data_IF_905267334138
#
_entry.id   IF_905267334138
#
_cell.length_a   1.000
_cell.length_b   1.000
_cell.length_c   1.000
_cell.angle_alpha   90.00
_cell.angle_beta   90.00
_cell.angle_gamma   90.00
#
_symmetry.space_group_name_H-M   'P 1'
#
loop_
_entity.id
_entity.type
_entity.pdbx_description
1 polymer ?
#
# COMPACT_ATOMS: atom_id res chain seq x y z
N UNK A 1 -25.19 73.64 -9.53
CA UNK A 1 -23.99 72.97 -8.50
C UNK A 1 -23.88 71.79 -8.52
N UNK A 2 -22.46 70.92 -9.18
CA UNK A 2 -21.50 70.60 -8.49
C UNK A 2 -22.10 69.15 -7.64
N UNK A 3 -21.82 67.64 -9.07
CA UNK A 3 -21.16 66.71 -8.83
C UNK A 3 -21.32 65.89 -8.27
N UNK A 4 -21.30 64.71 -8.28
CA UNK A 4 -19.87 64.03 -8.89
C UNK A 4 -20.32 62.93 -9.75
N UNK A 5 -19.90 62.19 -10.39
CA UNK A 5 -19.34 60.88 -11.04
C UNK A 5 -18.92 59.85 -10.07
N UNK A 6 -19.92 59.07 -10.09
CA UNK A 6 -19.48 57.59 -8.90
C UNK A 6 -19.19 56.19 -9.96
N UNK A 7 -18.01 55.90 -10.50
CA UNK A 7 -17.37 54.79 -11.65
C UNK A 7 -17.68 53.68 -9.97
N UNK A 8 -19.07 53.12 -10.44
CA UNK A 8 -19.08 51.28 -9.81
C UNK A 8 -17.98 50.31 -10.35
N UNK A 9 -17.20 50.54 -9.64
CA UNK A 9 -16.29 49.37 -9.78
C UNK A 9 -16.70 47.80 -9.26
N UNK A 10 -17.08 47.06 -10.40
CA UNK A 10 -16.88 45.99 -10.82
C UNK A 10 -15.90 45.18 -9.99
N UNK A 11 -15.99 44.44 -8.91
CA UNK A 11 -15.25 43.50 -8.15
C UNK A 11 -15.60 42.06 -8.77
N UNK A 12 -14.85 41.33 -10.23
CA UNK A 12 -15.04 39.91 -10.90
C UNK A 12 -14.13 39.26 -9.07
N UNK A 13 -14.80 38.57 -8.72
CA UNK A 13 -14.69 37.77 -8.08
C UNK A 13 -14.10 36.24 -8.58
N UNK A 14 -12.80 35.99 -8.84
CA UNK A 14 -12.77 34.92 -9.95
C UNK A 14 -12.92 34.05 -8.59
N UNK A 15 -13.77 33.10 -8.58
CA UNK A 15 -13.52 32.03 -7.44
C UNK A 15 -12.47 31.28 -8.52
N UNK A 16 -11.67 30.93 -8.06
CA UNK A 16 -10.34 30.05 -8.15
C UNK A 16 -10.96 28.34 -7.91
N UNK A 17 -11.62 28.11 -8.82
CA UNK A 17 -12.12 26.63 -8.20
C UNK A 17 -10.75 25.43 -7.77
N UNK A 18 -11.25 25.31 -6.59
CA UNK A 18 -10.89 23.85 -5.72
C UNK A 18 -11.36 22.95 -6.68
N UNK A 19 -10.24 22.63 -7.63
CA UNK A 19 -10.30 20.96 -7.75
C UNK A 19 -10.88 20.47 -6.69
N UNK A 20 -11.85 19.82 -6.16
CA UNK A 20 -11.91 18.98 -5.92
C UNK A 20 -11.89 17.66 -6.28
N UNK A 21 -10.30 17.10 -5.30
CA UNK A 21 -9.41 16.23 -5.73
C UNK A 21 -10.30 14.82 -5.98
N UNK A 22 -9.87 14.03 -6.40
CA UNK A 22 -10.50 12.57 -7.13
C UNK A 22 -10.58 12.24 -5.34
N UNK A 23 -12.30 11.75 -4.93
CA UNK A 23 -12.43 11.15 -3.96
C UNK A 23 -11.10 9.82 -3.86
N UNK A 24 -10.28 9.62 -2.71
CA UNK A 24 -9.56 8.67 -2.55
C UNK A 24 -10.03 7.96 -1.76
N UNK A 25 -11.36 6.59 -2.15
CA UNK A 25 -11.59 5.79 -1.56
C UNK A 25 -10.96 5.36 -0.35
N UNK A 26 -11.61 5.85 1.28
CA UNK A 26 -10.87 5.53 2.40
C UNK A 26 -10.32 4.18 2.73
N UNK A 27 -9.48 3.47 1.84
CA UNK A 27 -8.94 2.43 1.96
C UNK A 27 -6.74 3.01 3.00
N UNK A 28 -7.13 1.13 3.67
CA UNK A 28 -5.87 1.54 4.28
C UNK A 28 -4.02 1.84 3.33
N UNK A 29 -4.49 1.47 1.79
CA UNK A 29 -3.85 1.71 1.01
C UNK A 29 -2.72 0.65 1.01
N UNK A 30 -1.21 0.68 0.62
CA UNK A 30 -0.48 -0.71 -0.01
C UNK A 30 0.28 -0.69 1.59
N UNK A 31 -0.08 -1.47 1.67
CA UNK A 31 0.91 -1.63 3.36
C UNK A 31 2.79 -2.38 2.44
N UNK A 32 2.77 -1.20 3.00
CA UNK A 32 4.97 -1.22 2.25
C UNK A 32 5.79 -0.65 3.67
N UNK A 33 6.87 -0.89 3.50
CA UNK A 33 8.36 -0.71 4.02
C UNK A 33 8.39 0.88 3.87
N UNK A 34 8.96 1.66 4.81
CA UNK A 34 9.29 2.73 5.01
C UNK A 34 10.65 2.74 4.38
N UNK A 35 11.55 1.72 4.52
CA UNK A 35 13.00 1.77 3.93
C UNK A 35 12.89 0.18 4.12
N UNK A 36 13.80 -0.67 3.07
CA UNK A 36 14.58 -1.55 3.50
C UNK A 36 15.58 -2.08 4.21
N UNK A 37 15.44 -3.14 5.23
CA UNK A 37 15.90 -3.58 6.84
C UNK A 37 15.42 -2.98 8.04
N UNK A 38 14.30 -2.31 7.56
CA UNK A 38 13.77 -1.49 8.92
C UNK A 38 12.43 -3.00 9.77
N UNK A 39 12.62 -3.88 9.59
CA UNK A 39 12.66 -5.32 9.75
C UNK A 39 13.55 -5.96 9.90
N UNK A 40 14.45 -5.73 11.24
CA UNK A 40 15.83 -6.91 11.19
C UNK A 40 15.86 -8.20 11.36
N UNK A 41 14.96 -8.84 10.98
CA UNK A 41 14.85 -10.41 10.95
C UNK A 41 15.38 -11.03 8.86
N UNK A 42 16.19 -12.19 9.38
CA UNK A 42 16.96 -12.63 8.64
C UNK A 42 16.21 -12.92 7.01
N UNK A 43 16.84 -12.35 5.76
CA UNK A 43 16.42 -12.13 4.62
C UNK A 43 16.36 -13.48 3.73
N UNK A 44 15.89 -14.21 2.69
CA UNK A 44 15.99 -15.01 2.62
C UNK A 44 15.15 -15.25 1.34
N UNK A 45 15.15 -16.39 0.24
CA UNK A 45 14.23 -16.30 -1.03
C UNK A 45 13.02 -16.11 -0.56
N UNK A 46 11.92 -15.70 -1.38
CA UNK A 46 10.38 -16.07 -1.06
C UNK A 46 10.27 -16.30 -2.46
N UNK A 47 9.23 -17.03 -2.92
CA UNK A 47 8.62 -17.57 -3.84
C UNK A 47 7.23 -17.86 -3.25
N UNK A 48 6.32 -17.55 -4.48
CA UNK A 48 4.52 -18.14 -3.81
C UNK A 48 3.98 -17.46 -5.21
N UNK A 49 2.59 -17.36 -4.53
CA UNK A 49 1.72 -16.66 -6.02
C UNK A 49 0.73 -15.94 -4.61
N UNK A 50 0.69 -14.61 -4.92
CA UNK A 50 -0.13 -13.55 -4.93
C UNK A 50 -1.63 -13.79 -4.74
N UNK A 51 -2.15 -14.29 -3.62
CA UNK A 51 -3.84 -14.25 -3.61
C UNK A 51 -4.47 -12.71 -2.51
N UNK A 52 -5.24 -12.21 -3.70
CA UNK A 52 -6.00 -11.50 -3.00
C UNK A 52 -7.66 -11.66 -2.92
N UNK A 53 -7.52 -12.02 -1.26
CA UNK A 53 -8.33 -12.13 -0.24
C UNK A 53 -9.95 -10.97 -0.51
N UNK A 54 -11.28 -11.43 -0.13
CA UNK A 54 -12.78 -11.28 -0.66
C UNK A 54 -12.41 -9.43 0.19
N UNK A 55 -11.87 -9.14 1.01
CA UNK A 55 -11.49 -8.02 1.38
C UNK A 55 -10.86 -6.82 0.82
N UNK A 56 -10.05 -7.52 -0.04
CA UNK A 56 -8.67 -6.52 -0.61
C UNK A 56 -7.14 -7.08 0.15
N UNK A 57 -6.96 -7.82 1.02
CA UNK A 57 -6.10 -7.97 1.45
C UNK A 57 -4.76 -9.33 0.95
N UNK A 58 -3.92 -8.31 0.49
CA UNK A 58 -3.23 -8.80 -0.36
C UNK A 58 -1.85 -10.11 0.46
N UNK A 59 -2.31 -11.48 0.15
CA UNK A 59 -1.68 -12.47 0.81
C UNK A 59 -0.48 -13.11 -0.28
N UNK A 60 0.63 -13.28 0.16
CA UNK A 60 1.99 -14.71 -0.21
C UNK A 60 0.89 -16.09 0.08
N UNK A 61 0.44 -16.73 -0.93
CA UNK A 61 0.40 -18.35 -0.84
C UNK A 61 1.83 -18.41 -1.19
N UNK A 62 2.65 -19.02 -0.02
CA UNK A 62 3.88 -19.91 -0.55
C UNK A 62 3.59 -21.45 -0.71
N UNK A 63 4.90 -22.04 -1.28
CA UNK A 63 4.74 -23.74 -1.73
C UNK A 63 4.51 -24.55 -0.55
N UNK A 64 4.45 -24.44 0.32
CA UNK A 64 4.15 -25.21 1.47
C UNK A 64 2.22 -25.12 1.91
N UNK A 65 1.22 -24.25 1.28
CA UNK A 65 0.38 -24.41 1.18
C UNK A 65 0.29 -22.92 2.47
N UNK A 66 0.65 -22.67 3.36
CA UNK A 66 1.20 -21.22 4.29
C UNK A 66 0.69 -19.86 3.63
N UNK A 67 -0.58 -18.92 3.92
CA UNK A 67 -0.68 -17.90 3.50
C UNK A 67 0.36 -16.81 4.23
N UNK A 68 0.43 -15.69 3.62
CA UNK A 68 1.22 -14.85 4.70
C UNK A 68 1.13 -12.97 4.07
N UNK A 69 0.42 -12.09 5.20
CA UNK A 69 -0.04 -10.85 4.76
C UNK A 69 1.18 -10.46 4.20
N UNK A 70 0.85 -9.59 3.11
CA UNK A 70 2.12 -8.94 2.19
C UNK A 70 2.00 -7.44 2.95
N UNK A 71 3.65 -7.26 2.89
CA UNK A 71 3.94 -6.15 3.22
C UNK A 71 5.04 -6.11 2.18
N UNK A 72 4.65 -4.30 1.31
CA UNK A 72 5.14 -4.54 -0.16
C UNK A 72 6.57 -3.60 0.10
N UNK A 73 7.89 -3.46 -1.50
CA UNK A 73 8.65 -2.66 -1.28
C UNK A 73 8.49 -1.45 -0.87
N UNK A 74 9.66 -0.49 -0.52
CA UNK A 74 8.94 1.37 -0.62
C UNK A 74 8.19 2.24 -1.60
N UNK A 75 8.79 1.19 -2.37
CA UNK A 75 8.59 2.30 -3.65
C UNK A 75 7.27 1.93 -4.57
N UNK A 76 6.52 0.43 -3.56
CA UNK A 76 4.96 -0.07 -3.84
C UNK A 76 3.89 1.04 -3.60
N UNK A 77 3.10 1.17 -5.02
CA UNK A 77 1.83 2.02 -5.04
C UNK A 77 0.51 1.48 -5.37
N UNK A 78 -0.66 1.90 -5.12
CA UNK A 78 -2.03 1.11 -5.28
C UNK A 78 -1.93 2.00 -6.92
N UNK A 79 -1.97 0.71 -7.73
CA UNK A 79 -2.29 1.01 -9.27
C UNK A 79 -3.80 1.32 -9.58
N UNK A 80 -4.55 1.61 -10.28
CA UNK A 80 -5.79 1.78 -10.70
C UNK A 80 -6.99 0.42 -10.79
N UNK A 81 -6.58 -0.30 -10.89
CA UNK A 81 -7.11 -1.69 -11.05
C UNK A 81 -7.61 -2.88 -9.78
N UNK A 82 -6.75 -1.97 -8.85
CA UNK A 82 -6.33 -2.84 -7.60
C UNK A 82 -4.87 -3.40 -6.99
N UNK A 83 -4.39 -3.54 -8.05
CA UNK A 83 -3.25 -4.00 -8.22
C UNK A 83 -2.23 -2.79 -7.36
N UNK A 84 -1.00 -3.96 -7.50
CA UNK A 84 0.16 -3.13 -6.89
C UNK A 84 1.07 -2.60 -7.92
N UNK A 85 1.20 -1.69 -8.23
CA UNK A 85 2.88 -1.04 -9.20
C UNK A 85 4.31 -0.55 -8.20
N UNK A 86 5.28 -1.20 -9.09
CA UNK A 86 6.60 -0.87 -8.33
C UNK A 86 7.19 0.09 -9.61
N UNK A 87 8.34 0.81 -8.40
CA UNK A 87 8.83 1.83 -9.46
C UNK A 87 9.51 1.51 -10.94
N UNK A 88 9.99 0.26 -11.41
CA UNK A 88 9.57 -0.33 -12.84
C UNK A 88 8.46 -0.12 -13.60
N UNK A 89 7.46 0.03 -13.16
CA UNK A 89 5.94 0.03 -14.12
C UNK A 89 5.39 -1.35 -13.70
N UNK A 90 5.93 -2.31 -12.96
CA UNK A 90 5.75 -3.96 -13.27
C UNK A 90 4.67 -4.01 -12.31
N UNK A 91 3.06 -4.36 -12.40
CA UNK A 91 2.13 -4.22 -12.07
C UNK A 91 1.90 -5.97 -10.97
N UNK A 92 1.82 -5.82 -10.22
CA UNK A 92 1.24 -7.45 -9.35
C UNK A 92 0.11 -7.20 -8.46
N UNK A 93 -0.66 -8.96 -8.96
CA UNK A 93 -2.10 -9.03 -8.42
C UNK A 93 -2.76 -10.30 -8.20
N UNK A 94 -3.41 -10.34 -8.15
CA UNK A 94 -4.16 -11.65 -8.01
C UNK A 94 -3.75 -12.93 -9.00
N UNK A 95 -3.36 -13.81 -8.31
CA UNK A 95 -2.75 -14.93 -9.22
C UNK A 95 -1.28 -15.34 -9.83
N UNK A 96 -0.58 -13.83 -9.60
CA UNK A 96 0.76 -13.74 -10.09
C UNK A 96 1.48 -13.97 -9.31
N UNK A 97 2.60 -15.53 -9.77
CA UNK A 97 3.49 -16.27 -9.34
C UNK A 97 4.54 -15.39 -9.17
N UNK A 98 5.32 -14.99 -8.00
CA UNK A 98 6.93 -14.20 -8.14
C UNK A 98 8.03 -15.10 -7.04
N UNK A 99 9.10 -14.87 -7.81
CA UNK A 99 10.16 -14.79 -6.86
C UNK A 99 11.05 -13.93 -6.58
N UNK A 100 11.62 -13.52 -4.86
CA UNK A 100 11.75 -12.43 -4.42
C UNK A 100 12.80 -12.67 -3.68
N UNK A 101 13.27 -11.65 -2.91
CA UNK A 101 14.25 -11.80 -1.15
C UNK A 101 12.96 -10.74 0.07
N UNK A 102 12.81 -11.66 0.93
CA UNK A 102 11.89 -10.94 2.18
C UNK A 102 12.28 -11.39 3.23
N UNK A 103 11.61 -11.13 4.49
CA UNK A 103 11.45 -11.33 5.58
C UNK A 103 10.31 -12.52 6.18
N UNK A 104 9.95 -13.48 6.34
CA UNK A 104 8.28 -14.60 6.84
C UNK A 104 9.27 -13.94 8.75
N UNK A 105 8.09 -12.95 8.76
CA UNK A 105 7.74 -13.08 10.46
C UNK A 105 6.22 -12.57 11.10
N UNK A 106 6.29 -12.42 12.44
CA UNK A 106 4.97 -12.57 12.60
C UNK A 106 4.45 -10.87 12.97
N UNK A 107 3.55 -10.54 12.61
CA UNK A 107 2.88 -8.76 13.34
C UNK A 107 3.87 -8.14 14.39
N UNK A 108 3.67 -8.77 15.38
CA UNK A 108 4.83 -8.11 16.66
C UNK A 108 6.51 -7.52 15.88
N UNK A 109 6.68 -7.85 14.97
CA UNK A 109 8.16 -7.85 14.71
C UNK A 109 8.12 -6.37 13.60
N UNK A 110 7.09 -5.96 12.97
CA UNK A 110 7.00 -4.94 12.29
C UNK A 110 7.18 -3.86 13.09
N UNK A 111 7.20 -2.23 12.23
CA UNK A 111 7.35 -1.31 12.91
C UNK A 111 5.91 -0.83 13.89
N UNK A 112 6.38 -0.92 15.14
CA UNK A 112 5.30 -0.65 15.95
C UNK A 112 4.07 -1.57 15.66
N UNK A 113 4.35 -3.00 15.61
CA UNK A 113 3.38 -3.59 15.28
C UNK A 113 2.56 -4.54 16.49
N UNK A 114 3.22 -4.54 17.63
CA UNK A 114 2.89 -4.42 18.62
C UNK A 114 1.75 -3.75 19.76
N UNK A 115 1.85 -2.17 18.84
CA UNK A 115 0.98 -0.91 19.47
C UNK A 115 -0.49 -1.51 18.68
N UNK A 116 -1.47 -1.64 19.80
CA UNK A 116 -2.76 -1.70 18.95
C UNK A 116 -3.01 -0.28 18.15
N UNK A 117 -2.59 0.65 18.49
CA UNK A 117 -3.44 1.93 17.86
C UNK A 117 -2.32 2.37 16.31
N UNK A 118 -0.85 1.54 16.25
CA UNK A 118 0.21 1.75 14.76
C UNK A 118 -1.32 1.11 13.22
N UNK A 119 -0.47 1.78 12.41
CA UNK A 119 -0.83 1.20 11.21
C UNK A 119 -0.86 -0.19 10.72
N UNK A 120 0.45 -0.68 11.42
CA UNK A 120 0.66 -2.13 10.80
C UNK A 120 -0.41 -2.87 11.75
N UNK A 121 -0.42 -3.13 13.04
CA UNK A 121 -1.24 -3.96 14.16
C UNK A 121 -2.80 -3.34 13.72
N UNK A 122 -3.38 -2.24 13.10
CA UNK A 122 -4.92 -1.98 12.76
C UNK A 122 -5.00 -3.18 11.61
N UNK A 123 -4.00 -2.65 10.95
CA UNK A 123 -4.55 -3.25 9.22
C UNK A 123 -3.70 -5.03 9.04
N UNK A 124 -2.74 -5.12 9.88
CA UNK A 124 -2.66 -6.39 9.98
C UNK A 124 -4.01 -7.33 10.69
N UNK A 125 -4.08 -7.05 11.12
CA UNK A 125 -5.21 -8.08 12.20
C UNK A 125 -6.53 -7.55 11.28
N UNK A 126 -6.52 -6.74 10.65
CA UNK A 126 -7.84 -6.86 9.58
C UNK A 126 -7.64 -7.64 8.44
N UNK A 127 -6.23 -8.26 8.16
CA UNK A 127 -5.91 -9.11 7.17
C UNK A 127 -5.34 -10.31 7.98
N UNK A 128 -5.73 -10.49 8.90
CA UNK A 128 -5.85 -11.96 10.01
C UNK A 128 -3.89 -12.01 9.90
N UNK A 129 -3.47 -10.69 10.05
CA UNK A 129 -1.61 -10.98 10.13
C UNK A 129 -1.03 -11.67 11.45
N UNK A 130 -1.99 -11.89 12.36
CA UNK A 130 -2.18 -12.10 13.68
C UNK A 130 -1.84 -13.27 13.50
N UNK A 131 -2.51 -14.42 13.13
CA UNK A 131 -2.49 -15.79 12.64
C UNK A 131 -1.47 -16.09 11.18
N UNK A 132 -1.88 -15.69 10.46
CA UNK A 132 -1.23 -15.93 8.95
C UNK A 132 0.66 -15.82 9.23
N UNK A 133 0.89 -14.35 9.67
CA UNK A 133 2.24 -13.38 9.71
C UNK A 133 2.16 -12.62 8.12
N UNK A 134 3.08 -12.84 8.39
CA UNK A 134 4.17 -11.60 7.43
C UNK A 134 4.48 -11.80 6.70
N UNK A 135 4.59 -11.40 5.25
CA UNK A 135 5.85 -11.81 4.20
C UNK A 135 6.04 -10.13 4.03
N UNK A 136 7.24 -9.82 4.01
CA UNK A 136 7.96 -8.23 4.56
C UNK A 136 8.79 -8.64 3.29
N UNK A 137 8.52 -7.77 1.87
CA UNK A 137 9.28 -8.35 0.71
C UNK A 137 10.25 -6.94 0.14
N UNK A 138 11.22 -7.36 0.20
CA UNK A 138 12.36 -6.43 -0.26
C UNK A 138 12.61 -5.95 -1.84
N UNK A 139 12.31 -6.97 -2.47
CA UNK A 139 12.48 -7.20 -4.09
C UNK A 139 11.64 -8.31 -4.15
N UNK A 140 11.17 -8.07 -5.92
CA UNK A 140 10.66 -9.39 -6.11
C UNK A 140 10.36 -9.23 -8.19
N UNK A 141 10.14 -10.30 -8.09
CA UNK A 141 9.70 -9.97 -10.14
C UNK A 141 8.79 -11.23 -10.43
N UNK A 142 8.26 -11.14 -11.04
CA UNK A 142 7.01 -12.21 -12.01
C UNK A 142 8.23 -13.26 -12.04
N UNK A 143 7.50 -14.63 -11.30
CA UNK A 143 8.80 -16.10 -11.65
C UNK A 143 8.36 -16.17 -12.87
N UNK A 144 9.12 -16.53 -13.81
CA UNK A 144 9.27 -17.32 -15.11
C UNK A 144 8.48 -18.58 -14.94
N UNK A 145 7.48 -18.82 -16.19
CA UNK A 145 6.79 -19.98 -15.97
C UNK A 145 7.07 -20.87 -16.40
#
# INVERSE_FOLDING_TARGET
MRGYLALGAIALLAVAGCGAGRDAEAGFGVPRQNQIDEVTSDREPVNGVIDVAGDGCMNLELPTGETRWIVWPPDAEQGDSGDVVLSGGQEFGDGDAITGVGALVSLGELPDGSNADSYFSSFGAFCDADEAGVAVLDWLEHADG
#
